data_IF_281959075047
#
_entry.id   IF_281959075047
#
_cell.length_a   1.000
_cell.length_b   1.000
_cell.length_c   1.000
_cell.angle_alpha   90.00
_cell.angle_beta   90.00
_cell.angle_gamma   90.00
#
_symmetry.space_group_name_H-M   'P 1'
#
loop_
_entity.id
_entity.type
_entity.pdbx_description
1 polymer ?
#
# COMPACT_ATOMS: atom_id res chain seq x y z
N UNK A 1 47.81 24.50 24.87
CA UNK A 1 47.24 23.06 25.21
C UNK A 1 47.36 22.55 23.85
N UNK A 2 47.36 22.61 22.74
CA UNK A 2 46.73 22.62 21.65
C UNK A 2 46.68 20.85 21.35
N UNK A 3 45.62 20.40 20.78
CA UNK A 3 45.70 19.39 20.14
C UNK A 3 45.33 19.02 18.87
N UNK A 4 46.07 18.54 17.86
CA UNK A 4 45.96 18.65 16.50
C UNK A 4 45.97 16.69 16.62
N UNK A 5 44.30 16.81 16.16
CA UNK A 5 43.64 15.63 15.56
C UNK A 5 43.49 15.52 13.67
N UNK A 6 44.72 14.71 13.57
CA UNK A 6 44.64 14.27 12.43
C UNK A 6 43.21 13.55 11.38
N UNK A 7 42.99 14.31 10.36
CA UNK A 7 41.95 13.86 9.50
C UNK A 7 42.79 13.18 8.56
N UNK A 8 42.08 11.68 8.79
CA UNK A 8 42.66 10.46 7.65
C UNK A 8 41.67 10.57 6.82
N UNK A 9 41.88 11.17 5.22
CA UNK A 9 41.38 10.92 4.24
C UNK A 9 41.43 9.91 4.01
N UNK A 10 40.64 9.08 4.32
CA UNK A 10 39.91 7.64 3.41
C UNK A 10 39.52 7.63 2.49
N UNK A 11 40.06 7.66 1.31
CA UNK A 11 40.16 6.99 -0.29
C UNK A 11 39.22 5.95 -0.78
N UNK A 12 37.93 6.09 -0.36
CA UNK A 12 36.94 5.19 -1.17
C UNK A 12 37.19 4.94 -2.58
N UNK A 13 37.87 4.16 -2.87
CA UNK A 13 38.91 3.51 -4.07
C UNK A 13 37.42 2.61 -4.77
N UNK A 14 36.79 2.90 -5.29
CA UNK A 14 35.79 2.49 -6.24
C UNK A 14 36.43 1.53 -6.89
N UNK A 15 36.52 -0.05 -6.60
CA UNK A 15 36.84 -0.74 -7.60
C UNK A 15 35.97 -1.56 -7.87
N UNK A 16 35.52 -0.99 -9.26
CA UNK A 16 34.76 -1.31 -10.35
C UNK A 16 35.46 -2.99 -10.50
N UNK A 17 34.31 -3.93 -10.41
CA UNK A 17 35.04 -5.74 -10.41
C UNK A 17 33.95 -5.72 -11.52
N UNK A 18 34.66 -5.46 -12.63
CA UNK A 18 33.89 -6.13 -13.80
C UNK A 18 34.05 -7.60 -13.68
N UNK A 19 33.04 -8.33 -13.37
CA UNK A 19 33.24 -9.94 -13.91
C UNK A 19 32.90 -9.94 -15.34
N UNK A 20 34.20 -10.32 -16.03
CA UNK A 20 34.10 -11.33 -17.38
C UNK A 20 33.56 -12.65 -17.13
N UNK A 21 32.80 -13.04 -16.23
CA UNK A 21 32.11 -14.45 -16.35
C UNK A 21 31.84 -15.03 -17.86
N UNK A 22 33.45 -15.54 -17.98
CA UNK A 22 33.51 -16.18 -19.44
C UNK A 22 32.80 -17.65 -19.01
N UNK A 23 31.27 -17.91 -18.46
CA UNK A 23 30.51 -19.00 -18.47
C UNK A 23 30.56 -19.39 -20.07
N UNK A 24 30.94 -20.27 -20.22
CA UNK A 24 31.15 -21.34 -20.94
C UNK A 24 29.62 -22.10 -20.54
N UNK A 25 28.13 -21.15 -21.50
CA UNK A 25 27.22 -21.68 -21.50
C UNK A 25 27.10 -22.69 -22.66
N UNK A 26 27.74 -24.08 -22.13
CA UNK A 26 26.73 -24.97 -22.68
C UNK A 26 25.08 -24.86 -22.84
N UNK A 27 24.79 -23.83 -23.27
CA UNK A 27 23.23 -23.74 -23.68
C UNK A 27 22.64 -25.28 -24.63
N UNK A 28 22.71 -26.18 -23.40
CA UNK A 28 21.88 -27.34 -24.13
C UNK A 28 20.36 -27.05 -23.39
N UNK A 29 19.91 -26.27 -24.94
CA UNK A 29 18.38 -25.77 -25.04
C UNK A 29 17.77 -27.23 -25.21
N UNK A 30 17.72 -27.97 -24.04
CA UNK A 30 17.03 -29.07 -24.16
C UNK A 30 15.42 -28.03 -23.74
N UNK A 31 14.74 -28.05 -24.80
CA UNK A 31 13.85 -28.06 -25.06
C UNK A 31 13.17 -29.41 -25.09
N UNK A 32 12.89 -29.36 -23.46
CA UNK A 32 12.21 -30.84 -22.95
C UNK A 32 10.21 -30.39 -22.90
N UNK A 33 10.08 -30.70 -24.27
CA UNK A 33 9.06 -30.78 -25.02
C UNK A 33 8.16 -32.42 -24.17
N UNK A 34 8.25 -32.59 -22.53
CA UNK A 34 7.78 -33.22 -21.66
C UNK A 34 6.60 -32.27 -21.11
N UNK A 35 6.16 -31.48 -21.71
CA UNK A 35 4.67 -31.32 -21.49
C UNK A 35 3.76 -32.52 -21.30
N UNK A 36 3.56 -33.08 -19.96
CA UNK A 36 2.81 -34.02 -20.28
C UNK A 36 1.30 -33.20 -20.33
N UNK A 37 0.46 -34.13 -21.12
CA UNK A 37 -1.17 -33.44 -21.97
C UNK A 37 -1.82 -33.10 -20.59
N UNK A 38 -1.85 -31.72 -20.28
CA UNK A 38 -2.86 -31.13 -19.45
C UNK A 38 -4.05 -31.28 -20.01
N UNK A 39 -4.68 -32.13 -19.30
CA UNK A 39 -6.03 -32.11 -18.81
C UNK A 39 -6.81 -31.25 -18.56
N UNK A 40 -7.79 -30.59 -18.99
CA UNK A 40 -8.45 -29.34 -19.10
C UNK A 40 -9.51 -29.88 -17.89
N UNK A 41 -8.74 -29.41 -16.27
CA UNK A 41 -9.51 -29.09 -15.25
C UNK A 41 -10.05 -27.86 -15.91
N UNK A 42 -11.72 -27.51 -15.38
CA UNK A 42 -12.29 -26.15 -15.62
C UNK A 42 -10.95 -25.26 -14.71
N UNK A 43 -10.09 -24.30 -15.45
CA UNK A 43 -9.62 -23.07 -14.17
C UNK A 43 -8.43 -22.88 -15.11
N UNK A 44 -8.61 -21.74 -15.29
CA UNK A 44 -7.22 -20.67 -15.85
C UNK A 44 -5.73 -21.76 -15.13
N UNK A 45 -4.99 -22.78 -16.01
CA UNK A 45 -3.48 -22.88 -15.42
C UNK A 45 -2.67 -22.33 -16.13
N UNK A 46 -1.44 -21.71 -15.79
CA UNK A 46 -0.57 -21.51 -16.82
C UNK A 46 1.04 -21.02 -15.74
N UNK A 47 2.12 -21.88 -16.13
CA UNK A 47 3.49 -22.27 -15.61
C UNK A 47 4.26 -21.62 -16.18
N UNK A 48 4.98 -20.84 -15.77
CA UNK A 48 6.06 -20.47 -16.30
C UNK A 48 7.59 -20.51 -15.46
N UNK A 49 8.74 -20.58 -16.16
CA UNK A 49 9.94 -20.47 -14.96
C UNK A 49 11.54 -20.84 -16.01
N UNK A 50 12.15 -20.89 -15.43
CA UNK A 50 13.50 -20.89 -15.38
C UNK A 50 14.20 -21.82 -14.12
N UNK A 51 15.04 -22.61 -14.71
CA UNK A 51 15.80 -23.87 -13.57
C UNK A 51 17.20 -23.63 -14.36
N UNK A 52 18.40 -23.70 -13.32
CA UNK A 52 19.51 -23.32 -14.08
C UNK A 52 20.17 -24.82 -13.43
N UNK A 53 21.11 -25.46 -13.87
CA UNK A 53 21.10 -27.07 -13.43
C UNK A 53 23.01 -27.24 -13.26
N UNK A 54 23.47 -27.97 -12.33
CA UNK A 54 24.46 -28.47 -12.27
C UNK A 54 24.92 -29.97 -13.28
N UNK A 55 26.02 -30.00 -13.21
CA UNK A 55 26.03 -31.26 -14.38
C UNK A 55 25.78 -32.49 -13.62
N UNK A 56 25.42 -32.60 -12.61
CA UNK A 56 24.70 -33.87 -11.87
C UNK A 56 23.17 -33.99 -11.94
N UNK A 57 22.49 -32.73 -12.58
CA UNK A 57 21.18 -32.24 -13.15
C UNK A 57 20.74 -32.01 -11.21
N UNK A 58 21.73 -31.73 -10.93
CA UNK A 58 20.34 -30.53 -9.72
C UNK A 58 20.34 -29.51 -10.04
N UNK A 59 19.68 -28.74 -9.40
CA UNK A 59 19.34 -27.41 -9.77
C UNK A 59 20.15 -26.60 -8.65
N UNK A 60 20.61 -25.81 -9.16
CA UNK A 60 21.57 -24.82 -8.81
C UNK A 60 20.75 -23.34 -8.04
N UNK A 61 19.89 -22.77 -9.20
CA UNK A 61 19.33 -21.69 -8.85
C UNK A 61 18.08 -21.86 -10.33
N UNK A 62 16.85 -21.35 -9.43
CA UNK A 62 15.86 -20.76 -10.80
C UNK A 62 14.69 -19.98 -10.11
N UNK A 63 13.68 -19.92 -10.99
CA UNK A 63 12.06 -19.59 -10.28
C UNK A 63 11.08 -19.99 -11.09
N UNK A 64 10.10 -19.77 -10.60
CA UNK A 64 8.73 -20.29 -11.65
C UNK A 64 7.84 -19.18 -10.87
N UNK A 65 6.85 -19.08 -11.80
CA UNK A 65 5.25 -17.90 -11.94
C UNK A 65 4.62 -19.11 -12.13
N UNK A 66 3.34 -19.11 -11.02
CA UNK A 66 2.17 -20.42 -11.24
C UNK A 66 1.01 -19.77 -10.98
N UNK A 67 0.30 -19.48 -12.04
CA UNK A 67 -1.09 -19.04 -12.10
C UNK A 67 -2.01 -19.77 -11.97
N UNK A 68 -2.97 -19.89 -11.13
CA UNK A 68 -3.96 -21.33 -10.90
C UNK A 68 -5.62 -20.38 -10.14
N UNK A 69 -6.09 -20.59 -10.82
CA UNK A 69 -7.61 -20.12 -10.17
C UNK A 69 -8.02 -18.68 -9.54
N UNK A 70 -7.39 -17.74 -10.20
CA UNK A 70 -6.79 -16.40 -9.71
C UNK A 70 -5.79 -15.82 -8.45
N UNK A 71 -5.19 -16.77 -8.30
CA UNK A 71 -4.16 -16.92 -7.38
C UNK A 71 -3.12 -16.79 -8.36
N UNK A 72 -1.75 -16.02 -8.61
CA UNK A 72 -0.52 -15.71 -8.54
C UNK A 72 0.71 -15.71 -7.58
N UNK A 73 1.58 -17.25 -7.80
CA UNK A 73 2.55 -17.68 -7.14
C UNK A 73 3.84 -16.87 -8.27
N UNK A 74 4.72 -16.15 -7.32
CA UNK A 74 6.08 -15.99 -8.22
C UNK A 74 7.33 -17.14 -6.52
N UNK A 75 7.99 -17.19 -6.90
CA UNK A 75 9.09 -17.99 -6.31
C UNK A 75 10.43 -18.52 -7.02
N UNK A 76 11.28 -17.94 -5.75
CA UNK A 76 12.96 -17.84 -6.19
C UNK A 76 13.72 -18.79 -5.55
N UNK A 77 14.13 -20.41 -5.98
CA UNK A 77 14.63 -21.37 -5.70
C UNK A 77 16.46 -21.04 -5.74
N UNK A 78 16.78 -21.41 -4.59
CA UNK A 78 18.82 -21.76 -4.63
C UNK A 78 18.74 -23.48 -5.22
N UNK A 79 20.38 -24.36 -4.71
CA UNK A 79 20.60 -25.17 -4.73
C UNK A 79 19.56 -26.38 -4.42
N UNK A 80 19.73 -27.37 -5.50
CA UNK A 80 18.25 -28.37 -4.42
C UNK A 80 16.98 -28.05 -4.62
N UNK A 81 16.44 -26.68 -5.27
CA UNK A 81 14.97 -26.47 -5.65
C UNK A 81 14.58 -25.85 -3.70
N UNK A 82 15.59 -25.59 -2.73
CA UNK A 82 15.17 -24.88 -1.76
C UNK A 82 14.87 -23.48 -1.87
N UNK A 83 13.68 -22.83 -1.53
CA UNK A 83 13.01 -21.62 -1.55
C UNK A 83 13.86 -20.87 -0.78
N UNK A 84 13.75 -19.81 -1.46
CA UNK A 84 14.30 -18.51 -1.04
C UNK A 84 13.56 -17.18 -0.59
N UNK A 85 12.60 -17.19 -1.41
CA UNK A 85 11.58 -16.38 -1.30
C UNK A 85 10.31 -16.66 -2.42
N UNK A 86 9.04 -15.95 -1.68
CA UNK A 86 8.00 -16.14 -3.07
C UNK A 86 7.03 -15.16 -2.60
N UNK A 87 6.15 -15.15 -3.48
CA UNK A 87 5.09 -14.05 -3.06
C UNK A 87 3.78 -14.80 -4.06
N UNK A 88 2.70 -14.43 -2.85
CA UNK A 88 0.98 -15.01 -3.39
C UNK A 88 0.47 -13.98 -3.40
N UNK A 89 0.33 -13.60 -4.80
CA UNK A 89 -1.36 -12.44 -5.00
C UNK A 89 -2.38 -13.35 -5.04
N UNK A 90 -3.16 -13.05 -4.60
CA UNK A 90 -5.15 -13.51 -4.85
C UNK A 90 -5.74 -12.20 -5.14
N UNK A 91 -6.20 -12.13 -6.24
CA UNK A 91 -7.02 -10.83 -6.65
C UNK A 91 -8.45 -11.17 -6.89
N UNK A 92 -9.75 -10.55 -5.76
CA UNK A 92 -10.98 -10.75 -6.30
C UNK A 92 -11.41 -9.55 -6.50
N UNK A 93 -12.69 -9.19 -7.13
CA UNK A 93 -13.27 -8.07 -7.14
C UNK A 93 -12.99 -6.80 -6.39
N UNK A 94 -12.90 -7.11 -5.03
CA UNK A 94 -12.57 -5.85 -3.90
C UNK A 94 -11.40 -5.85 -3.50
N UNK A 95 -10.97 -6.82 -3.62
CA UNK A 95 -9.09 -6.71 -3.10
C UNK A 95 -8.48 -7.67 -3.51
N UNK A 96 -6.95 -7.07 -3.48
CA UNK A 96 -5.85 -7.97 -3.94
C UNK A 96 -5.03 -8.50 -2.26
N UNK A 97 -4.75 -9.43 -2.30
CA UNK A 97 -4.16 -9.76 -1.54
C UNK A 97 -2.48 -10.61 -1.60
N UNK A 98 -1.53 -10.01 -1.18
CA UNK A 98 -0.09 -10.37 -1.46
C UNK A 98 0.60 -10.40 -0.18
N UNK A 99 0.86 -12.33 -0.27
CA UNK A 99 1.57 -12.66 0.73
C UNK A 99 3.02 -13.11 -0.03
N UNK A 100 4.08 -12.43 1.10
CA UNK A 100 5.40 -12.79 0.82
C UNK A 100 6.15 -13.97 1.95
N UNK A 101 6.74 -15.09 1.52
CA UNK A 101 7.13 -15.86 2.61
C UNK A 101 8.84 -15.80 2.21
N UNK A 102 9.76 -15.89 3.13
CA UNK A 102 11.16 -16.11 2.79
C UNK A 102 11.76 -17.73 3.75
N UNK A 103 12.72 -18.22 2.97
CA UNK A 103 13.51 -19.38 3.26
C UNK A 103 12.76 -20.93 3.32
N UNK A 104 11.27 -20.64 3.05
CA UNK A 104 10.46 -21.83 3.18
C UNK A 104 8.95 -21.48 3.13
N UNK A 105 8.15 -22.18 2.11
CA UNK A 105 6.84 -22.26 1.83
C UNK A 105 6.28 -22.52 3.76
N UNK A 106 5.33 -21.12 4.04
CA UNK A 106 3.98 -21.40 5.09
C UNK A 106 4.92 -20.47 5.89
N UNK A 107 6.47 -19.91 5.53
CA UNK A 107 7.06 -18.94 6.54
C UNK A 107 7.07 -17.47 5.86
N UNK A 108 6.10 -17.39 6.73
CA UNK A 108 5.14 -15.69 5.85
C UNK A 108 5.91 -14.60 6.67
N UNK A 109 6.41 -13.49 6.12
CA UNK A 109 6.96 -12.47 6.54
C UNK A 109 6.31 -11.28 6.62
N UNK A 110 5.52 -10.99 5.77
CA UNK A 110 4.51 -9.62 5.52
C UNK A 110 3.03 -10.44 4.75
N UNK A 111 2.24 -9.72 5.04
CA UNK A 111 0.90 -9.62 3.95
C UNK A 111 0.75 -8.16 3.83
N UNK A 112 -0.25 -7.72 3.04
CA UNK A 112 -0.08 -6.68 2.25
C UNK A 112 -1.48 -6.82 1.60
N UNK A 113 -2.51 -6.22 2.21
CA UNK A 113 -4.11 -6.26 1.58
C UNK A 113 -4.57 -4.73 0.50
N UNK A 114 -4.48 -4.72 -0.38
CA UNK A 114 -4.88 -3.62 -1.29
C UNK A 114 -6.79 -3.47 -1.83
N UNK A 115 -7.10 -2.40 -1.40
CA UNK A 115 -8.85 -2.78 -0.96
C UNK A 115 -8.85 -1.68 -2.26
N UNK A 116 -9.97 -2.07 -3.25
CA UNK A 116 -10.33 -1.31 -4.27
C UNK A 116 -12.01 -1.48 -5.08
N UNK A 117 -12.99 -1.58 -3.88
CA UNK A 117 -14.23 -1.42 -4.34
C UNK A 117 -14.36 0.30 -4.22
N UNK A 118 -15.92 -0.15 -5.07
CA UNK A 118 -16.79 1.60 -5.15
C UNK A 118 -16.87 2.08 -3.74
N UNK A 119 -16.97 1.53 -2.51
CA UNK A 119 -17.10 1.87 -1.08
C UNK A 119 -16.52 1.70 -0.44
N UNK A 120 -14.94 0.83 -0.54
CA UNK A 120 -13.51 1.03 0.30
C UNK A 120 -12.43 1.11 -0.37
N UNK A 121 -11.69 1.88 -0.25
CA UNK A 121 -10.03 1.67 -0.46
C UNK A 121 -9.14 1.84 0.08
N UNK A 122 -8.27 1.49 0.23
CA UNK A 122 -6.86 1.31 0.73
C UNK A 122 -5.80 0.00 0.46
N UNK A 123 -4.81 0.55 1.59
CA UNK A 123 -3.82 -0.29 1.60
C UNK A 123 -3.27 -0.88 3.08
N UNK A 124 -3.37 -1.96 3.64
CA UNK A 124 -3.43 -2.63 4.79
C UNK A 124 -2.04 -3.22 4.87
N UNK A 125 -0.67 -3.42 5.48
CA UNK A 125 -0.15 -4.07 6.01
C UNK A 125 0.19 -5.08 7.28
N UNK A 126 0.53 -5.86 6.89
CA UNK A 126 0.38 -7.19 8.76
C UNK A 126 2.07 -8.21 8.43
N UNK A 127 2.18 -8.06 9.46
CA UNK A 127 3.81 -8.76 9.88
C UNK A 127 3.45 -9.84 9.47
N UNK A 128 4.21 -10.74 10.29
CA UNK A 128 4.00 -12.54 10.41
C UNK A 128 2.87 -13.42 11.29
N UNK A 129 2.94 -12.54 12.25
CA UNK A 129 1.90 -12.78 13.25
C UNK A 129 0.31 -12.38 12.72
N UNK A 130 -0.08 -11.54 11.59
CA UNK A 130 -1.00 -10.97 11.21
C UNK A 130 -1.26 -9.91 11.63
N UNK A 131 -0.35 -9.09 12.42
CA UNK A 131 -0.60 -7.98 13.06
C UNK A 131 -0.58 -7.22 12.32
N UNK A 132 -1.63 -5.78 12.28
CA UNK A 132 -1.21 -4.58 10.97
C UNK A 132 0.05 -3.64 11.69
N UNK A 133 0.91 -3.38 10.53
CA UNK A 133 2.07 -2.81 11.02
C UNK A 133 1.59 -1.14 10.80
N UNK A 134 0.64 -1.12 9.36
CA UNK A 134 0.53 0.11 8.92
C UNK A 134 -0.91 0.07 8.26
N UNK A 135 -1.38 1.21 7.41
CA UNK A 135 -2.16 1.38 6.62
C UNK A 135 -3.38 2.26 6.25
N UNK A 136 -4.03 2.43 5.90
CA UNK A 136 -4.70 3.78 5.35
C UNK A 136 -6.39 3.02 4.66
N UNK A 137 -7.53 3.58 5.20
CA UNK A 137 -8.67 3.20 4.66
C UNK A 137 -9.41 4.76 4.16
N UNK A 138 -9.76 4.27 3.06
CA UNK A 138 -11.36 5.22 2.74
C UNK A 138 -12.47 4.34 2.43
N UNK A 139 -13.35 4.62 3.43
CA UNK A 139 -15.28 3.88 3.48
C UNK A 139 -16.12 5.48 3.27
N UNK A 140 -16.82 4.37 2.27
CA UNK A 140 -18.26 5.39 1.97
C UNK A 140 -19.43 4.73 2.67
N UNK A 141 -19.93 4.98 3.01
CA UNK A 141 -21.06 4.85 3.59
C UNK A 141 -22.56 5.70 4.23
N UNK A 142 -23.39 5.72 3.21
CA UNK A 142 -24.64 6.44 4.01
C UNK A 142 -24.28 8.09 3.84
N UNK A 143 -23.89 7.94 2.88
CA UNK A 143 -23.07 9.70 2.70
C UNK A 143 -22.02 10.51 3.55
N UNK A 144 -21.21 9.38 4.49
CA UNK A 144 -20.17 9.80 4.39
C UNK A 144 -18.99 9.28 3.96
N UNK A 145 -18.06 9.93 4.35
CA UNK A 145 -16.56 9.47 3.83
C UNK A 145 -15.97 9.69 4.81
N UNK A 146 -15.12 8.42 5.39
CA UNK A 146 -14.34 8.41 6.35
C UNK A 146 -12.98 8.07 5.40
N UNK A 147 -12.11 8.66 5.95
CA UNK A 147 -10.35 8.62 5.51
C UNK A 147 -9.62 8.30 7.04
N UNK A 148 -8.99 7.20 7.14
CA UNK A 148 -8.37 6.78 8.08
C UNK A 148 -7.34 6.41 7.40
N UNK A 149 -6.10 6.78 8.82
CA UNK A 149 -4.83 6.27 8.52
C UNK A 149 -4.52 5.45 9.91
N UNK A 150 -3.93 4.09 9.71
CA UNK A 150 -3.18 3.88 11.08
C UNK A 150 -2.35 2.94 11.03
N UNK A 151 -1.69 3.02 12.76
CA UNK A 151 -0.31 2.44 12.84
C UNK A 151 -0.52 1.03 13.46
N UNK A 152 0.29 0.77 13.95
CA UNK A 152 0.48 -0.96 14.59
C UNK A 152 -0.19 -1.41 15.46
N UNK A 153 -0.90 -2.32 15.23
CA UNK A 153 -2.38 -3.09 15.92
C UNK A 153 -3.76 -2.35 16.00
N UNK A 154 -3.71 -1.49 14.54
CA UNK A 154 -4.78 -0.24 14.16
C UNK A 154 -4.78 0.70 15.10
N UNK A 155 -3.89 1.26 15.72
CA UNK A 155 -4.17 2.40 16.12
C UNK A 155 -4.34 3.47 15.32
N UNK A 156 -5.36 4.63 15.47
CA UNK A 156 -5.38 5.60 14.90
C UNK A 156 -4.76 6.65 14.85
N UNK A 157 -4.04 6.91 13.96
CA UNK A 157 -3.27 7.83 13.52
C UNK A 157 -3.58 9.23 12.99
N UNK A 158 -4.16 9.29 12.48
CA UNK A 158 -5.65 10.51 11.84
C UNK A 158 -6.87 10.04 11.17
N UNK A 159 -7.84 11.00 11.12
CA UNK A 159 -8.91 10.84 10.12
C UNK A 159 -9.57 11.94 9.48
N UNK A 160 -10.46 11.86 8.88
CA UNK A 160 -11.28 12.94 8.11
C UNK A 160 -12.55 11.91 8.04
N UNK A 161 -13.46 12.69 8.04
CA UNK A 161 -14.65 12.67 8.19
C UNK A 161 -15.23 13.16 7.50
N UNK A 162 -16.00 13.41 6.14
CA UNK A 162 -16.94 14.05 5.31
C UNK A 162 -18.16 13.40 5.51
N UNK A 163 -19.67 14.90 6.27
CA UNK A 163 -20.64 13.75 6.02
C UNK A 163 -20.70 14.94 4.75
N UNK A 164 -21.88 14.75 3.78
CA UNK A 164 -22.93 15.46 2.83
C UNK A 164 -23.63 15.50 2.63
N UNK A 165 -24.59 16.47 2.83
CA UNK A 165 -26.25 16.83 2.83
C UNK A 165 -26.48 17.55 1.48
N UNK A 166 -27.50 17.60 1.38
CA UNK A 166 -28.22 18.40 0.38
C UNK A 166 -27.67 20.02 0.32
N UNK A 167 -27.92 20.44 1.35
CA UNK A 167 -27.01 22.05 1.79
C UNK A 167 -26.07 22.52 2.29
N UNK A 168 -25.23 21.21 2.83
CA UNK A 168 -23.75 21.49 3.85
C UNK A 168 -23.27 20.02 3.90
N UNK A 169 -21.54 20.37 3.27
CA UNK A 169 -20.61 19.81 3.84
C UNK A 169 -20.08 19.62 5.28
N UNK A 170 -19.67 18.94 6.21
CA UNK A 170 -19.13 19.06 7.44
C UNK A 170 -17.84 17.77 7.11
N UNK A 171 -16.55 18.42 7.57
CA UNK A 171 -15.25 17.63 7.78
C UNK A 171 -14.82 17.84 8.87
N UNK A 172 -14.78 16.76 9.11
CA UNK A 172 -14.28 16.54 11.01
C UNK A 172 -12.49 15.48 10.61
N UNK A 173 -11.37 16.44 11.47
CA UNK A 173 -10.30 15.71 11.15
C UNK A 173 -10.21 15.45 12.97
N UNK A 174 -9.55 14.02 12.86
CA UNK A 174 -9.36 13.95 14.09
C UNK A 174 -8.02 12.99 14.24
N UNK A 175 -7.36 12.87 15.52
CA UNK A 175 -5.51 12.94 15.73
C UNK A 175 -5.68 11.78 16.82
N UNK A 176 -4.61 10.60 16.72
CA UNK A 176 -4.83 9.91 17.95
C UNK A 176 -5.59 8.84 18.15
N UNK A 177 -6.75 9.04 18.24
CA UNK A 177 -8.08 8.51 18.45
C UNK A 177 -9.54 8.86 18.27
N UNK A 178 -10.18 8.33 18.07
CA UNK A 178 -11.71 8.82 17.44
C UNK A 178 -12.35 9.86 18.45
N UNK A 179 -11.87 10.09 19.55
CA UNK A 179 -12.47 10.99 20.41
C UNK A 179 -12.21 12.22 20.53
N UNK A 180 -10.55 12.76 19.79
CA UNK A 180 -9.79 13.88 19.96
C UNK A 180 -9.91 14.36 18.35
N UNK A 181 -10.52 15.67 18.19
CA UNK A 181 -10.83 16.41 17.17
C UNK A 181 -9.95 17.17 16.66
N UNK A 182 -9.33 17.88 16.36
CA UNK A 182 -8.43 18.74 15.46
C UNK A 182 -9.09 19.41 15.22
N UNK A 183 -9.93 19.54 14.98
CA UNK A 183 -10.86 20.93 13.43
C UNK A 183 -11.93 20.21 12.72
N UNK A 184 -12.83 20.69 12.89
CA UNK A 184 -14.03 20.92 12.27
C UNK A 184 -14.33 21.64 10.98
N UNK A 185 -14.42 21.58 9.58
CA UNK A 185 -14.71 22.59 8.65
C UNK A 185 -16.14 22.16 8.36
N UNK A 186 -16.77 23.63 8.18
CA UNK A 186 -18.28 23.04 7.56
C UNK A 186 -18.42 24.19 6.44
N UNK A 187 -18.59 23.26 4.89
CA UNK A 187 -19.31 24.27 3.89
C UNK A 187 -20.86 24.31 4.21
N UNK A 188 -21.56 25.31 3.50
CA UNK A 188 -23.02 25.40 3.51
C UNK A 188 -22.99 26.30 2.23
N UNK A 189 -24.32 25.52 1.49
CA UNK A 189 -25.02 26.27 0.20
C UNK A 189 -26.16 25.71 -0.37
N UNK A 190 -26.78 27.11 -0.11
CA UNK A 190 -27.82 27.12 -0.77
C UNK A 190 -28.37 28.25 -1.76
N UNK A 191 -29.60 28.81 -2.18
CA UNK A 191 -29.63 29.78 -3.22
C UNK A 191 -29.45 30.77 -2.53
N UNK A 192 -29.58 31.18 -1.35
CA UNK A 192 -29.44 32.45 -0.91
C UNK A 192 -28.44 32.68 0.37
N UNK A 193 -27.57 31.59 0.51
CA UNK A 193 -26.20 31.33 1.33
C UNK A 193 -25.41 30.43 0.94
N UNK A 194 -24.37 31.29 1.35
CA UNK A 194 -22.71 30.27 0.98
C UNK A 194 -21.91 30.41 1.56
N UNK A 195 -20.98 29.66 1.91
CA UNK A 195 -20.22 29.76 3.30
C UNK A 195 -19.25 28.54 3.68
N UNK A 196 -17.95 28.95 4.07
CA UNK A 196 -17.15 28.06 5.09
C UNK A 196 -16.43 28.57 6.30
N UNK A 197 -16.57 27.81 7.05
CA UNK A 197 -16.44 27.74 8.30
C UNK A 197 -15.39 27.54 8.88
N UNK A 198 -14.02 27.20 9.45
CA UNK A 198 -13.30 26.56 10.15
C UNK A 198 -13.53 26.60 12.03
N UNK A 199 -13.01 25.13 12.68
CA UNK A 199 -13.53 25.18 14.21
C UNK A 199 -12.21 24.78 14.53
N UNK A 200 -11.24 25.25 15.54
CA UNK A 200 -10.58 24.33 16.27
C UNK A 200 -11.37 23.03 17.08
N UNK A 201 -10.57 22.23 18.00
CA UNK A 201 -11.10 21.06 18.58
C UNK A 201 -11.81 21.92 19.59
N UNK A 202 -11.84 23.28 19.92
CA UNK A 202 -12.85 23.57 21.25
C UNK A 202 -14.16 24.32 20.65
N UNK A 203 -14.17 23.92 19.58
CA UNK A 203 -15.47 24.68 18.60
C UNK A 203 -15.59 26.16 18.41
N UNK A 204 -14.09 26.80 18.63
CA UNK A 204 -13.51 27.94 18.17
C UNK A 204 -13.84 28.20 16.79
N UNK A 205 -14.21 28.93 16.69
CA UNK A 205 -14.45 29.38 14.74
C UNK A 205 -12.85 30.31 14.71
N UNK A 206 -11.71 29.61 13.86
CA UNK A 206 -10.63 29.52 13.61
C UNK A 206 -10.97 31.38 12.21
N UNK A 207 -11.23 30.50 11.65
CA UNK A 207 -11.53 31.30 9.92
C UNK A 207 -12.53 31.03 9.36
N UNK A 208 -13.52 31.97 8.58
CA UNK A 208 -14.55 31.80 7.91
C UNK A 208 -15.03 32.61 6.66
N UNK A 209 -15.55 32.31 6.08
CA UNK A 209 -16.71 33.48 5.11
C UNK A 209 -18.15 33.04 5.23
N UNK A 210 -18.61 34.39 4.71
CA UNK A 210 -20.10 33.82 3.99
C UNK A 210 -20.75 35.19 2.68
N UNK A 211 -21.62 34.54 2.64
CA UNK A 211 -22.16 35.32 1.22
C UNK A 211 -23.90 35.21 1.18
N UNK A 212 -24.50 36.31 2.08
CA UNK A 212 -25.91 36.02 1.62
C UNK A 212 -26.38 36.87 0.71
N UNK A 213 -27.61 36.23 0.07
CA UNK A 213 -28.26 36.81 -0.63
C UNK A 213 -29.43 36.96 -0.39
N UNK A 214 -30.32 38.40 -0.84
CA UNK A 214 -31.52 38.49 0.07
C UNK A 214 -32.40 39.66 -1.04
N UNK A 215 -33.03 39.69 -1.80
CA UNK A 215 -33.92 40.57 -2.75
C UNK A 215 -33.00 41.11 -3.41
N UNK A 216 -31.88 40.65 -4.08
CA UNK A 216 -30.94 40.64 -5.26
C UNK A 216 -30.14 41.44 -4.54
N UNK A 217 -29.96 41.69 -3.20
CA UNK A 217 -28.59 42.74 -2.34
C UNK A 217 -27.66 41.28 -2.18
N UNK A 218 -26.06 41.27 -1.80
CA UNK A 218 -25.05 40.72 -1.42
C UNK A 218 -24.59 40.94 -0.58
N UNK A 219 -24.82 40.49 0.65
CA UNK A 219 -24.29 40.63 2.15
C UNK A 219 -22.86 39.46 2.28
N UNK A 220 -21.34 39.96 2.51
CA UNK A 220 -20.37 39.35 2.59
C UNK A 220 -19.82 39.54 4.22
N UNK A 221 -19.46 38.32 4.86
CA UNK A 221 -19.02 38.25 6.28
C UNK A 221 -17.75 37.76 6.35
N UNK A 222 -16.53 38.27 6.70
CA UNK A 222 -15.62 37.12 6.97
C UNK A 222 -14.93 37.20 8.66
N UNK A 223 -14.58 35.87 8.99
CA UNK A 223 -14.38 35.26 10.21
C UNK A 223 -13.03 35.15 10.85
N UNK A 224 -12.52 35.29 11.62
CA UNK A 224 -10.90 35.06 12.11
C UNK A 224 -10.83 35.32 13.16
N UNK A 225 -9.05 35.02 13.65
CA UNK A 225 -9.25 35.40 14.82
C UNK A 225 -9.36 36.38 15.35
N UNK A 226 -9.49 36.83 16.70
CA UNK A 226 -9.90 38.23 17.01
C UNK A 226 -8.86 38.67 17.70
#
# INVERSE_FOLDING_TARGET
MALDGNQEDGILLEAEIEFEHESSQVSLEQESSDLLPVVPVSGTYAREGHFEYDVNGVVISGWEIITENGKTSSAVYGPGKVLIAATVTTTTAEKTTTVRHEGAWGNVVSTVVELQSDTRKGYLEYDASGTMISGWETIIEGGKTTTAEYGPGKSLISATVTTATVDKTTTVTYKGDWNTIVSTAVDFHSDTRKGHMEYDANGVIVSGWETTISDGQTSSFVYGPG
#
